data_IF_104044691770
#
_entry.id   IF_104044691770
#
_cell.length_a   1.000
_cell.length_b   1.000
_cell.length_c   1.000
_cell.angle_alpha   90.00
_cell.angle_beta   90.00
_cell.angle_gamma   90.00
#
_symmetry.space_group_name_H-M   'P 1'
#
loop_
_entity.id
_entity.type
_entity.pdbx_description
1 polymer ?
#
# COMPACT_ATOMS: atom_id res chain seq x y z
N UNK A 1 -9.42 -38.08 -6.71
CA UNK A 1 -9.44 -37.28 -5.55
C UNK A 1 -7.30 -36.85 -5.67
N UNK A 2 -7.09 -35.84 -6.10
CA UNK A 2 -6.19 -34.98 -5.73
C UNK A 2 -5.76 -34.85 -4.76
N UNK A 3 -5.14 -35.41 -3.90
CA UNK A 3 -4.48 -34.64 -2.93
C UNK A 3 -3.80 -33.43 -2.89
N UNK A 4 -4.46 -32.23 -2.22
CA UNK A 4 -3.88 -31.12 -2.29
C UNK A 4 -2.30 -30.78 -1.44
N UNK A 5 -1.21 -30.82 -2.26
CA UNK A 5 -0.01 -30.30 -1.66
C UNK A 5 -0.24 -29.39 -1.01
N UNK A 6 0.22 -29.23 0.56
CA UNK A 6 0.54 -28.22 1.53
C UNK A 6 1.84 -27.49 0.61
N UNK A 7 1.62 -26.10 0.85
CA UNK A 7 2.71 -24.83 0.79
C UNK A 7 2.97 -25.00 2.21
N UNK A 8 4.29 -25.59 2.11
CA UNK A 8 5.18 -25.20 3.28
C UNK A 8 6.07 -24.28 3.30
N UNK A 9 5.72 -22.71 3.47
CA UNK A 9 6.50 -21.51 3.10
C UNK A 9 6.33 -21.57 4.67
N UNK A 10 8.01 -22.14 5.32
CA UNK A 10 8.66 -21.38 6.73
C UNK A 10 10.17 -20.89 6.38
N UNK A 11 9.74 -19.46 5.94
CA UNK A 11 11.33 -19.05 6.21
C UNK A 11 11.73 -18.73 7.41
N UNK A 12 12.75 -19.41 7.41
CA UNK A 12 14.18 -19.62 8.64
C UNK A 12 14.22 -18.05 9.28
N UNK A 13 14.33 -18.22 10.54
CA UNK A 13 14.78 -16.90 11.90
C UNK A 13 13.45 -16.05 12.25
N UNK A 14 13.44 -16.77 13.42
CA UNK A 14 12.19 -15.51 14.59
C UNK A 14 11.21 -15.64 14.19
N UNK A 15 10.03 -15.75 15.12
CA UNK A 15 8.82 -15.08 14.32
C UNK A 15 8.36 -13.87 14.52
N UNK A 16 8.27 -13.54 13.33
CA UNK A 16 8.45 -11.62 12.72
C UNK A 16 7.61 -11.23 14.20
N UNK A 17 7.89 -9.53 14.26
CA UNK A 17 7.10 -8.75 14.93
C UNK A 17 5.73 -8.86 14.44
N UNK A 18 5.36 -9.26 13.17
CA UNK A 18 3.80 -8.92 12.92
C UNK A 18 3.15 -10.17 12.97
N UNK A 19 3.82 -11.75 12.40
CA UNK A 19 3.25 -12.98 13.36
C UNK A 19 2.93 -13.00 14.87
N UNK A 20 3.68 -12.29 15.65
CA UNK A 20 3.39 -12.47 17.35
C UNK A 20 2.16 -11.30 17.22
N UNK A 21 2.48 -10.01 16.85
CA UNK A 21 1.27 -9.32 16.82
C UNK A 21 -0.16 -9.99 16.48
N UNK A 22 -0.27 -10.39 15.12
CA UNK A 22 -0.82 -11.14 14.78
C UNK A 22 -1.54 -12.48 15.67
N UNK A 23 -0.50 -13.53 15.79
CA UNK A 23 -0.64 -14.33 16.72
C UNK A 23 -1.42 -14.05 18.16
N UNK A 24 -1.47 -12.58 18.56
CA UNK A 24 -2.57 -12.38 19.73
C UNK A 24 -3.98 -11.56 19.40
N UNK A 25 -3.95 -11.34 18.41
CA UNK A 25 -5.35 -10.65 17.54
C UNK A 25 -6.22 -12.16 17.51
N UNK A 26 -5.66 -12.86 16.00
CA UNK A 26 -6.02 -14.08 15.40
C UNK A 26 -5.28 -15.13 16.65
N UNK A 27 -5.67 -16.02 17.52
CA UNK A 27 -4.81 -17.42 17.72
C UNK A 27 -4.93 -18.26 16.98
N UNK A 28 -3.88 -19.22 16.93
CA UNK A 28 -4.44 -20.44 16.16
C UNK A 28 -4.46 -20.25 14.50
N UNK A 29 -4.72 -19.15 14.10
CA UNK A 29 -4.95 -18.55 12.47
C UNK A 29 -3.38 -18.73 12.01
N UNK A 30 -2.94 -19.37 10.41
CA UNK A 30 -2.30 -18.99 10.13
C UNK A 30 -1.93 -17.62 8.95
N UNK A 31 -0.74 -16.51 9.22
CA UNK A 31 -0.95 -15.27 8.11
C UNK A 31 -0.08 -16.28 7.08
N UNK A 32 -0.12 -16.07 5.93
CA UNK A 32 1.05 -16.12 4.34
C UNK A 32 1.04 -14.44 4.28
N UNK A 33 2.18 -14.57 5.52
CA UNK A 33 3.29 -12.92 5.34
C UNK A 33 3.89 -12.28 4.01
N UNK A 34 4.21 -11.82 3.67
CA UNK A 34 4.70 -11.24 2.39
C UNK A 34 6.09 -11.45 3.06
N UNK A 35 6.92 -11.70 1.83
CA UNK A 35 8.36 -11.23 1.75
C UNK A 35 8.80 -10.30 2.70
N UNK A 36 9.70 -10.58 3.51
CA UNK A 36 10.36 -9.46 4.28
C UNK A 36 9.30 -8.81 5.13
N UNK A 37 8.34 -9.25 5.71
CA UNK A 37 7.39 -7.92 6.16
C UNK A 37 7.76 -7.81 7.91
N UNK A 38 9.15 -8.24 8.13
CA UNK A 38 9.46 -8.58 9.50
C UNK A 38 10.20 -6.79 9.73
N UNK A 39 10.75 -6.63 8.36
CA UNK A 39 11.97 -5.15 7.71
C UNK A 39 11.29 -4.60 7.55
N UNK A 40 9.89 -4.86 7.09
CA UNK A 40 8.64 -3.89 6.91
C UNK A 40 8.10 -3.02 7.96
N UNK A 41 7.62 -4.27 9.09
CA UNK A 41 6.86 -3.52 9.82
C UNK A 41 7.60 -3.11 10.96
N UNK A 42 9.10 -3.34 11.13
CA UNK A 42 10.34 -2.96 12.25
C UNK A 42 10.72 -0.83 11.46
N UNK A 43 10.44 -0.69 10.00
CA UNK A 43 10.33 0.61 9.44
C UNK A 43 9.37 1.36 10.07
N UNK A 44 7.99 0.59 9.37
CA UNK A 44 6.92 1.19 9.56
C UNK A 44 6.05 1.56 10.83
N UNK A 45 6.68 0.98 11.90
CA UNK A 45 6.67 1.21 13.21
C UNK A 45 7.33 2.54 13.90
N UNK A 46 8.61 2.83 13.02
CA UNK A 46 8.99 3.86 13.20
C UNK A 46 8.86 5.35 12.47
N UNK A 47 7.98 5.18 11.42
CA UNK A 47 8.00 6.02 10.82
C UNK A 47 6.77 7.06 11.85
N UNK A 48 6.69 8.40 11.69
CA UNK A 48 5.57 9.61 11.74
C UNK A 48 4.64 8.85 11.17
N UNK A 49 3.12 9.65 11.57
CA UNK A 49 2.09 10.14 10.62
C UNK A 49 2.92 10.07 8.71
N UNK A 50 2.36 9.71 8.26
CA UNK A 50 2.16 10.32 6.43
C UNK A 50 1.96 12.20 6.39
N UNK A 51 2.35 12.25 5.52
CA UNK A 51 2.17 14.14 5.06
C UNK A 51 0.71 14.15 4.39
N UNK A 52 0.02 14.83 4.38
CA UNK A 52 -1.02 14.71 3.74
C UNK A 52 -0.69 14.72 1.80
N UNK A 53 -1.59 14.22 1.31
CA UNK A 53 -1.48 13.83 -0.11
C UNK A 53 -0.11 12.87 -0.32
N UNK A 54 0.65 11.97 0.37
CA UNK A 54 1.56 11.19 0.43
C UNK A 54 1.40 9.74 0.59
N UNK A 55 0.42 9.67 0.43
CA UNK A 55 -0.08 8.00 1.19
C UNK A 55 0.55 6.78 0.47
N UNK A 56 0.88 7.19 -1.14
CA UNK A 56 1.37 6.16 -1.96
C UNK A 56 2.80 5.95 -1.58
N UNK A 57 3.68 6.79 -1.72
CA UNK A 57 5.27 7.64 -0.99
C UNK A 57 5.41 6.94 0.13
N UNK A 58 4.65 7.07 0.95
CA UNK A 58 4.61 6.90 2.46
C UNK A 58 4.40 5.00 2.35
N UNK A 59 4.24 4.10 2.06
CA UNK A 59 4.06 2.83 1.49
C UNK A 59 5.30 2.44 1.17
N UNK A 60 6.12 3.01 -0.12
CA UNK A 60 7.33 3.27 -0.55
C UNK A 60 8.44 3.38 0.43
N UNK A 61 8.42 3.97 1.57
CA UNK A 61 9.13 4.75 2.21
C UNK A 61 9.85 4.14 3.60
N UNK A 62 8.85 2.51 3.89
CA UNK A 62 8.86 1.50 4.35
C UNK A 62 9.31 0.18 3.89
N UNK A 63 8.78 -0.04 2.37
CA UNK A 63 8.94 -0.99 1.62
C UNK A 63 10.14 -1.27 0.75
N UNK A 64 10.42 0.15 -0.06
CA UNK A 64 11.85 -0.04 -0.47
C UNK A 64 13.40 -0.16 -0.11
N UNK A 65 13.30 -0.15 1.15
CA UNK A 65 14.39 -0.02 2.46
C UNK A 65 14.31 -1.41 2.96
N UNK A 66 13.16 -1.79 3.02
CA UNK A 66 12.70 -3.72 3.18
C UNK A 66 13.50 -4.43 2.70
N UNK A 67 13.45 -4.37 1.11
CA UNK A 67 13.50 -5.01 0.28
C UNK A 67 15.54 -4.63 -0.13
N UNK A 68 15.74 -4.04 0.60
CA UNK A 68 17.37 -3.90 0.30
C UNK A 68 17.26 -2.35 -0.56
N UNK A 69 16.72 -1.63 -1.01
CA UNK A 69 16.79 -0.51 -1.77
C UNK A 69 16.99 0.77 -0.67
N UNK A 70 17.92 0.91 0.26
CA UNK A 70 18.13 2.11 1.26
C UNK A 70 18.41 3.46 0.57
N UNK A 71 19.17 3.53 -0.61
CA UNK A 71 19.34 4.71 -0.95
C UNK A 71 19.30 4.49 -2.87
N UNK A 72 19.13 5.94 -3.18
CA UNK A 72 18.88 6.54 -4.66
C UNK A 72 19.44 7.62 -5.10
N UNK A 73 20.50 8.03 -5.98
CA UNK A 73 21.47 8.75 -6.36
C UNK A 73 22.05 9.71 -4.67
N UNK A 74 22.47 9.00 -3.69
CA UNK A 74 22.95 9.26 -2.55
C UNK A 74 21.69 10.45 -1.21
N UNK A 75 20.54 9.90 -1.94
CA UNK A 75 18.89 10.27 -1.06
C UNK A 75 18.90 9.06 -0.52
N UNK A 76 18.23 9.37 1.02
CA UNK A 76 17.51 7.98 1.66
C UNK A 76 16.22 7.75 1.14
N UNK A 77 15.93 6.26 0.76
CA UNK A 77 14.68 5.85 0.21
C UNK A 77 13.41 5.58 1.38
N UNK A 78 13.88 5.79 2.40
CA UNK A 78 13.23 5.70 4.16
C UNK A 78 12.46 7.55 4.09
N UNK A 79 13.26 8.41 3.38
CA UNK A 79 12.41 9.66 2.99
C UNK A 79 11.25 9.86 2.62
N UNK A 80 9.93 10.01 2.95
CA UNK A 80 9.04 9.87 2.56
C UNK A 80 8.61 11.08 1.73
N UNK A 81 9.08 12.12 1.76
CA UNK A 81 8.99 13.63 0.65
C UNK A 81 10.01 13.18 -0.55
N UNK A 82 11.49 12.53 -0.14
CA UNK A 82 11.90 12.16 -1.34
C UNK A 82 11.12 11.62 -2.07
N UNK A 83 10.62 10.09 -1.91
CA UNK A 83 9.43 9.31 -2.30
C UNK A 83 8.28 9.89 -3.44
N UNK A 84 7.96 11.14 -2.42
CA UNK A 84 7.34 11.77 -3.00
C UNK A 84 7.33 12.94 -3.85
N UNK A 85 9.09 13.04 -4.10
CA UNK A 85 9.70 14.02 -5.30
C UNK A 85 9.73 12.56 -6.29
N UNK A 86 10.13 11.31 -6.06
CA UNK A 86 9.87 10.45 -7.04
C UNK A 86 8.56 9.58 -8.08
N UNK A 87 7.92 9.94 -6.68
CA UNK A 87 6.72 9.88 -7.48
C UNK A 87 5.46 10.67 -7.98
N UNK A 88 6.26 12.36 -8.25
CA UNK A 88 6.01 13.18 -8.78
C UNK A 88 4.26 13.47 -8.04
N UNK A 89 4.39 13.72 -6.62
CA UNK A 89 3.14 13.41 -5.94
C UNK A 89 2.74 15.34 -6.29
N UNK A 90 1.25 15.74 -6.41
CA UNK A 90 0.78 16.80 -5.91
C UNK A 90 0.19 16.78 -4.32
N UNK A 91 0.57 18.02 -4.05
CA UNK A 91 0.47 18.62 -3.13
C UNK A 91 -0.49 19.61 -3.23
N UNK A 92 -1.75 20.08 -2.35
CA UNK A 92 -2.43 21.31 -2.00
C UNK A 92 -1.75 22.36 -2.20
N UNK A 93 -1.88 23.03 -3.30
CA UNK A 93 -1.71 24.97 -2.91
C UNK A 93 -0.83 25.50 -1.80
N UNK A 94 -1.95 25.13 -0.76
CA UNK A 94 -2.17 25.73 0.54
C UNK A 94 -0.88 25.39 1.57
N UNK A 95 -0.36 24.25 1.17
CA UNK A 95 1.10 23.17 1.60
C UNK A 95 2.15 23.90 1.61
N UNK A 96 2.62 24.54 0.29
CA UNK A 96 3.11 25.26 -0.61
C UNK A 96 4.00 26.47 0.48
N UNK A 97 3.08 27.52 0.51
CA UNK A 97 3.65 28.35 1.36
C UNK A 97 4.30 27.87 2.88
N UNK A 98 3.21 27.62 3.73
CA UNK A 98 4.13 26.84 5.07
C UNK A 98 5.37 25.86 4.77
N UNK A 99 5.76 24.94 3.57
CA UNK A 99 6.90 24.78 3.31
C UNK A 99 8.14 25.43 3.02
N UNK A 100 7.73 26.24 1.99
CA UNK A 100 8.37 27.33 1.49
C UNK A 100 9.22 28.05 2.99
N UNK A 101 8.50 28.70 3.06
CA UNK A 101 8.69 29.33 4.70
C UNK A 101 9.52 28.67 5.74
N UNK A 102 9.41 27.75 5.83
CA UNK A 102 10.36 26.39 6.33
C UNK A 102 12.20 26.72 5.84
N UNK A 103 11.96 26.14 4.29
CA UNK A 103 12.28 26.13 3.59
C UNK A 103 13.54 27.79 4.13
N UNK A 104 13.13 28.49 3.42
CA UNK A 104 13.82 30.13 3.97
C UNK A 104 14.38 30.12 5.21
N UNK A 105 13.92 29.63 6.24
CA UNK A 105 14.69 29.91 7.35
C UNK A 105 15.70 28.19 7.81
N UNK A 106 15.47 27.50 6.66
CA UNK A 106 16.71 26.29 7.21
C UNK A 106 17.70 27.31 6.05
N UNK A 107 17.25 28.22 5.24
CA UNK A 107 18.38 28.62 4.08
C UNK A 107 19.06 29.74 5.18
N UNK A 108 18.55 30.43 6.01
CA UNK A 108 18.86 31.39 6.74
C UNK A 108 19.92 31.07 7.91
N UNK A 109 19.75 30.05 7.98
CA UNK A 109 20.53 29.29 9.13
C UNK A 109 19.84 29.50 10.73
N UNK A 110 18.51 29.92 10.32
CA UNK A 110 17.74 29.61 11.64
C UNK A 110 17.02 28.05 11.88
N UNK A 111 17.40 27.77 11.32
CA UNK A 111 16.76 26.23 11.81
C UNK A 111 18.16 25.11 11.27
N UNK A 112 18.08 24.23 11.65
CA UNK A 112 19.13 22.62 10.96
C UNK A 112 17.66 22.14 10.42
N UNK A 113 18.03 21.60 9.12
CA UNK A 113 17.47 20.42 8.32
C UNK A 113 17.00 19.56 9.76
N UNK A 114 17.35 19.20 10.36
CA UNK A 114 16.62 18.06 11.63
C UNK A 114 15.90 18.81 12.62
N UNK A 115 16.05 19.79 12.96
CA UNK A 115 14.92 20.67 13.58
C UNK A 115 13.65 21.25 12.79
N UNK A 116 13.68 21.69 11.99
CA UNK A 116 12.93 21.50 10.53
C UNK A 116 11.45 20.54 10.57
N UNK A 117 13.02 19.05 10.02
CA UNK A 117 12.17 17.52 10.67
C UNK A 117 10.90 17.56 11.75
N UNK A 118 12.00 18.21 12.38
CA UNK A 118 11.32 17.50 13.89
C UNK A 118 9.79 18.03 14.51
N UNK A 119 9.56 19.40 13.87
CA UNK A 119 8.91 20.50 14.03
C UNK A 119 7.95 20.47 13.07
N UNK A 120 7.95 20.38 11.54
CA UNK A 120 7.38 21.00 10.25
C UNK A 120 7.58 19.73 9.57
N UNK A 121 7.62 18.67 10.14
CA UNK A 121 8.04 17.33 9.19
C UNK A 121 6.76 16.79 8.32
N UNK A 122 5.71 17.33 9.03
CA UNK A 122 4.40 17.08 8.42
C UNK A 122 3.75 18.10 6.74
N UNK A 123 4.75 19.12 6.69
CA UNK A 123 4.55 20.43 5.89
C UNK A 123 5.91 20.82 5.20
N UNK A 124 6.83 20.61 5.26
CA UNK A 124 7.81 20.66 4.72
C UNK A 124 8.94 20.09 4.08
N UNK A 125 8.77 20.06 2.69
CA UNK A 125 9.56 18.96 1.72
C UNK A 125 10.46 19.50 1.43
N UNK A 126 12.04 18.46 1.51
CA UNK A 126 12.91 19.21 1.11
C UNK A 126 13.50 18.44 -0.54
N UNK A 127 12.61 17.92 -1.06
CA UNK A 127 12.91 17.72 -2.26
C UNK A 127 11.52 18.64 -2.92
N UNK A 128 11.66 19.13 -4.52
CA UNK A 128 10.38 19.76 -5.32
C UNK A 128 9.46 18.48 -5.38
N UNK A 129 8.62 19.41 -4.62
CA UNK A 129 6.76 18.77 -5.26
C UNK A 129 6.18 19.28 -6.02
N UNK A 130 5.10 18.60 -6.94
CA UNK A 130 4.17 19.81 -7.59
C UNK A 130 3.07 20.38 -6.55
N UNK A 131 2.61 21.42 -7.38
CA UNK A 131 1.24 21.81 -6.54
C UNK A 131 -0.05 22.21 -7.19
N UNK A 132 -0.79 22.25 -6.53
CA UNK A 132 -2.31 22.03 -7.70
C UNK A 132 -3.48 23.17 -6.34
N UNK A 133 -3.74 23.72 -7.49
CA UNK A 133 -5.12 24.68 -6.60
C UNK A 133 -6.10 23.91 -6.41
N UNK A 134 -5.97 22.33 -7.29
CA UNK A 134 -7.58 21.71 -7.45
C UNK A 134 -6.84 20.75 -6.43
N UNK A 135 -7.96 20.87 -5.53
CA UNK A 135 -7.85 18.92 -4.20
C UNK A 135 -8.24 17.91 -5.05
N UNK A 136 -8.91 18.20 -6.04
CA UNK A 136 -9.19 16.37 -7.21
C UNK A 136 -7.78 16.17 -7.71
N UNK A 137 -7.10 17.03 -8.34
CA UNK A 137 -5.58 16.76 -8.83
C UNK A 137 -4.77 16.59 -7.72
N UNK A 138 -4.89 16.71 -6.36
CA UNK A 138 -4.12 16.44 -5.24
C UNK A 138 -3.68 14.83 -5.21
N UNK A 139 -2.33 14.56 -4.21
CA UNK A 139 -2.30 13.07 -4.28
C UNK A 139 -1.11 12.51 -4.94
N UNK A 140 -1.18 11.25 -4.23
CA UNK A 140 0.08 10.38 -5.48
C UNK A 140 -0.79 9.21 -6.27
N UNK A 141 -0.15 9.45 -7.70
CA UNK A 141 -1.07 8.53 -8.56
C UNK A 141 -0.80 7.20 -8.55
N UNK A 142 -1.37 6.04 -9.33
CA UNK A 142 -0.50 4.85 -9.26
C UNK A 142 0.29 4.91 -10.55
N UNK A 143 0.28 5.53 -11.14
CA UNK A 143 1.47 6.06 -12.12
C UNK A 143 3.04 6.14 -11.47
N UNK A 144 2.37 7.18 -10.49
CA UNK A 144 3.45 7.89 -9.79
C UNK A 144 4.63 6.78 -8.66
N UNK A 145 3.30 5.99 -8.16
CA UNK A 145 4.58 4.81 -6.98
C UNK A 145 4.56 3.84 -7.70
N UNK A 146 4.06 3.44 -9.48
CA UNK A 146 5.08 2.21 -10.23
C UNK A 146 6.48 3.75 -10.55
N UNK A 147 6.33 4.87 -11.13
CA UNK A 147 7.84 5.24 -11.35
C UNK A 147 8.74 5.35 -10.21
N UNK A 148 7.73 5.93 -8.86
CA UNK A 148 9.07 6.08 -7.91
C UNK A 148 9.41 4.44 -7.30
N UNK A 149 9.29 3.07 -7.40
CA UNK A 149 9.51 2.01 -7.75
C UNK A 149 10.40 1.51 -8.64
N UNK A 150 10.49 1.59 -9.75
CA UNK A 150 11.27 1.48 -10.90
C UNK A 150 12.43 2.13 -10.80
N UNK A 151 12.46 4.36 -10.05
CA UNK A 151 13.55 4.75 -10.09
C UNK A 151 14.62 4.23 -8.69
N UNK A 152 13.37 4.35 -7.81
CA UNK A 152 14.07 4.09 -6.42
C UNK A 152 14.80 2.69 -5.92
N UNK A 153 14.60 1.89 -7.12
CA UNK A 153 14.76 0.50 -6.78
C UNK A 153 16.18 0.11 -8.68
N UNK A 154 16.20 1.07 -9.02
CA UNK A 154 17.10 1.30 -10.48
C UNK A 154 16.35 0.03 -11.42
N UNK A 155 15.26 -0.34 -11.78
CA UNK A 155 14.54 -1.34 -12.54
C UNK A 155 15.18 -2.77 -11.96
N UNK A 156 15.51 -3.10 -10.75
CA UNK A 156 15.17 -4.08 -10.14
C UNK A 156 14.17 -4.70 -10.00
N UNK A 157 13.14 -3.90 -9.19
CA UNK A 157 11.82 -4.01 -9.15
C UNK A 157 10.85 -3.50 -9.93
N UNK A 158 9.87 -4.51 -10.43
CA UNK A 158 8.70 -3.38 -11.10
C UNK A 158 7.40 -3.61 -10.30
N UNK A 159 6.66 -3.16 -11.93
CA UNK A 159 5.15 -2.87 -10.66
C UNK A 159 4.11 -3.60 -12.13
N UNK A 160 3.37 -4.31 -11.55
CA UNK A 160 2.03 -5.25 -12.04
C UNK A 160 0.80 -4.53 -11.71
N UNK A 161 0.57 -3.70 -12.26
CA UNK A 161 -0.75 -3.07 -12.19
C UNK A 161 -1.86 -3.55 -12.23
N UNK A 162 -2.76 -3.79 -11.31
CA UNK A 162 -4.71 -4.22 -11.80
C UNK A 162 -5.96 -3.08 -10.99
N UNK A 163 -5.88 -2.84 -12.16
CA UNK A 163 -6.77 -1.96 -12.21
C UNK A 163 -8.36 -2.54 -11.78
N UNK A 164 -9.24 -2.56 -10.74
CA UNK A 164 -10.63 -2.97 -10.53
C UNK A 164 -11.78 -2.59 -11.42
N UNK A 165 -11.23 -1.81 -12.66
CA UNK A 165 -12.37 -1.85 -13.76
C UNK A 165 -11.23 -1.25 -14.92
N UNK A 166 -12.08 -2.12 -15.99
CA UNK A 166 -10.98 -1.11 -17.30
C UNK A 166 -11.97 -0.05 -17.47
N UNK A 167 -11.09 0.44 -19.28
CA UNK A 167 -11.76 1.76 -19.41
C UNK A 167 -13.06 2.14 -19.90
N UNK A 168 -13.64 0.55 -20.22
CA UNK A 168 -14.98 0.60 -20.71
C UNK A 168 -16.40 0.31 -19.15
N UNK A 169 -15.56 0.60 -18.14
CA UNK A 169 -16.30 0.37 -17.23
C UNK A 169 -16.34 -1.07 -16.39
N UNK A 170 -16.00 -1.84 -17.13
CA UNK A 170 -16.28 -3.50 -16.77
C UNK A 170 -15.19 -4.06 -15.51
N UNK A 171 -16.24 -4.68 -14.79
CA UNK A 171 -15.25 -4.64 -13.54
C UNK A 171 -14.38 -6.47 -13.91
N UNK A 172 -13.03 -5.89 -13.29
CA UNK A 172 -12.27 -7.67 -13.44
C UNK A 172 -12.19 -7.77 -12.47
N UNK A 173 -12.16 -7.25 -11.14
CA UNK A 173 -12.19 -7.97 -9.41
C UNK A 173 -13.65 -8.17 -9.49
N UNK A 174 -14.23 -8.96 -10.27
CA UNK A 174 -15.42 -9.77 -9.61
C UNK A 174 -15.09 -10.83 -8.25
N UNK A 175 -15.84 -11.16 -7.77
CA UNK A 175 -15.49 -12.26 -6.19
C UNK A 175 -14.99 -12.88 -6.49
N UNK A 176 -15.51 -13.95 -7.67
CA UNK A 176 -14.60 -15.39 -8.08
C UNK A 176 -13.39 -14.61 -8.75
N UNK A 177 -12.60 -13.94 -9.41
CA UNK A 177 -11.41 -13.27 -9.90
C UNK A 177 -10.77 -12.98 -8.61
N UNK A 178 -11.51 -12.05 -7.93
CA UNK A 178 -10.24 -11.88 -6.24
C UNK A 178 -10.11 -12.82 -5.33
N UNK A 179 -11.14 -13.97 -5.31
CA UNK A 179 -10.73 -15.30 -4.52
C UNK A 179 -9.54 -15.64 -5.32
N UNK A 180 -9.63 -15.79 -6.61
CA UNK A 180 -8.95 -16.80 -7.56
C UNK A 180 -7.31 -16.22 -7.17
N UNK A 181 -7.45 -14.32 -7.33
CA UNK A 181 -6.23 -13.35 -7.08
C UNK A 181 -5.71 -13.78 -5.88
N UNK A 182 -6.12 -13.99 -4.34
CA UNK A 182 -5.60 -14.31 -3.66
C UNK A 182 -5.20 -15.76 -3.16
N UNK A 183 -5.46 -16.71 -3.84
CA UNK A 183 -4.74 -17.57 -3.68
C UNK A 183 -3.85 -18.16 -4.48
N UNK A 184 -4.10 -17.61 -5.65
CA UNK A 184 -2.60 -17.00 -6.43
C UNK A 184 -1.85 -16.41 -5.98
N UNK A 185 -1.81 -15.40 -5.29
CA UNK A 185 -0.94 -14.70 -4.79
C UNK A 185 -0.55 -15.13 -3.50
N UNK A 186 -1.18 -15.83 -2.22
CA UNK A 186 -0.82 -16.77 -1.18
C UNK A 186 0.05 -17.87 -1.80
N UNK A 187 -0.49 -18.76 -2.80
CA UNK A 187 0.91 -19.69 -3.47
C UNK A 187 2.27 -19.51 -3.76
N UNK A 188 2.03 -18.13 -4.27
CA UNK A 188 3.66 -17.57 -4.97
C UNK A 188 4.26 -16.39 -3.90
N UNK A 189 3.81 -16.59 -2.93
CA UNK A 189 4.70 -15.66 -1.89
C UNK A 189 6.43 -15.52 -2.17
N UNK A 190 6.59 -16.75 -1.82
CA UNK A 190 8.31 -17.11 -1.78
C UNK A 190 8.67 -17.31 -3.08
N UNK A 191 8.03 -17.64 -4.26
CA UNK A 191 8.64 -18.00 -5.87
C UNK A 191 8.52 -16.31 -5.90
N UNK A 192 7.43 -15.48 -6.32
CA UNK A 192 7.64 -14.06 -6.93
C UNK A 192 8.34 -13.10 -5.86
N UNK A 193 7.98 -13.33 -4.72
CA UNK A 193 8.57 -12.41 -3.43
C UNK A 193 7.86 -10.87 -3.58
N UNK A 194 6.45 -10.88 -3.96
CA UNK A 194 6.07 -9.84 -4.36
C UNK A 194 5.10 -8.94 -2.82
N UNK A 195 4.57 -7.90 -3.31
CA UNK A 195 4.46 -6.90 -2.57
C UNK A 195 2.85 -6.13 -2.84
N UNK A 196 1.95 -6.29 -2.26
CA UNK A 196 0.91 -5.23 -3.31
C UNK A 196 0.54 -3.98 -2.32
N UNK A 197 0.38 -2.88 -2.79
CA UNK A 197 0.06 -1.80 -2.64
C UNK A 197 -0.96 -1.19 -2.97
N UNK A 198 -2.10 -1.01 -2.56
CA UNK A 198 -3.50 -1.07 -2.64
C UNK A 198 -4.01 0.42 -2.31
N UNK A 199 -4.98 0.73 -3.62
CA UNK A 199 -5.90 2.61 -3.76
C UNK A 199 -7.09 1.92 -4.18
N UNK A 200 -7.88 2.20 -2.79
CA UNK A 200 -9.02 1.85 -2.81
C UNK A 200 -9.67 2.96 -2.07
N UNK A 201 -11.05 2.94 -1.91
CA UNK A 201 -11.82 3.95 -1.30
C UNK A 201 -12.21 3.03 0.26
N UNK A 202 -11.99 4.19 0.93
CA UNK A 202 -11.77 3.70 2.83
C UNK A 202 -13.13 4.03 3.41
N UNK A 203 -13.95 4.14 2.93
CA UNK A 203 -15.65 4.04 3.65
C UNK A 203 -16.01 2.35 3.28
N UNK A 204 -15.21 1.70 2.36
CA UNK A 204 -15.73 0.49 2.17
C UNK A 204 -15.30 -0.38 3.38
N UNK A 205 -14.10 0.21 3.98
CA UNK A 205 -13.70 -1.17 5.25
C UNK A 205 -14.10 -1.02 6.53
N UNK A 206 -14.31 -1.62 7.29
CA UNK A 206 -14.06 -1.94 9.01
C UNK A 206 -13.56 -0.64 9.65
N UNK A 207 -13.81 0.03 9.75
CA UNK A 207 -13.96 1.21 10.91
C UNK A 207 -12.90 0.94 11.98
N UNK A 208 -11.28 1.53 11.43
CA UNK A 208 -10.63 0.50 12.79
C UNK A 208 -9.93 1.65 13.99
N UNK A 209 -11.05 3.17 13.72
CA UNK A 209 -10.98 3.72 15.24
C UNK A 209 -12.24 3.20 15.86
N UNK A 210 -12.96 2.52 15.34
CA UNK A 210 -14.46 2.33 16.04
C UNK A 210 -14.00 1.74 17.69
N UNK A 211 -14.66 1.96 18.56
CA UNK A 211 -14.42 0.97 20.02
C UNK A 211 -14.79 -0.40 20.10
N UNK A 212 -15.63 -0.96 18.68
CA UNK A 212 -16.27 -1.74 18.41
C UNK A 212 -14.73 -2.85 17.61
N UNK A 213 -13.83 -2.00 17.02
CA UNK A 213 -12.89 -2.85 16.44
C UNK A 213 -11.69 -3.71 17.14
N UNK A 214 -11.97 -4.16 17.95
CA UNK A 214 -11.43 -5.33 18.70
C UNK A 214 -11.24 -6.94 18.15
N UNK A 215 -9.74 -6.87 18.75
CA UNK A 215 -9.88 -8.38 18.06
C UNK A 215 -11.16 -9.60 18.11
N UNK A 216 -11.66 -9.48 19.47
CA UNK A 216 -13.26 -10.37 19.43
C UNK A 216 -14.04 -10.23 18.32
N UNK A 217 -14.33 -8.90 17.87
CA UNK A 217 -15.31 -8.69 16.73
C UNK A 217 -14.92 -9.05 15.86
N UNK A 218 -13.64 -8.82 15.59
CA UNK A 218 -12.89 -9.48 14.00
C UNK A 218 -13.13 -10.69 13.87
N UNK A 219 -13.35 -11.48 14.61
CA UNK A 219 -13.33 -12.69 14.96
C UNK A 219 -14.91 -13.40 14.70
N UNK A 220 -15.90 -12.68 15.28
CA UNK A 220 -16.72 -12.93 14.77
C UNK A 220 -17.51 -13.29 13.63
N UNK A 221 -18.17 -14.04 13.44
CA UNK A 221 -18.86 -14.92 12.10
C UNK A 221 -19.85 -13.14 11.67
N UNK A 222 -20.25 -12.68 12.17
CA UNK A 222 -20.63 -10.97 11.68
C UNK A 222 -20.68 -9.87 12.32
N UNK A 223 -18.87 -9.82 12.02
CA UNK A 223 -18.30 -8.72 11.90
C UNK A 223 -18.33 -7.92 11.17
N UNK A 224 -18.94 -7.65 10.46
CA UNK A 224 -19.67 -6.31 9.58
C UNK A 224 -20.89 -5.83 9.89
N UNK A 225 -21.94 -6.53 11.23
CA UNK A 225 -22.61 -6.48 12.06
C UNK A 225 -22.43 -5.25 13.50
N UNK A 226 -21.08 -5.60 13.37
CA UNK A 226 -20.68 -5.32 15.09
C UNK A 226 -20.00 -4.27 14.90
N UNK A 227 -19.09 -4.06 13.74
CA UNK A 227 -18.30 -2.84 13.32
C UNK A 227 -18.36 -2.09 11.71
N UNK A 228 -19.07 -0.86 12.18
CA UNK A 228 -19.16 -0.16 11.09
C UNK A 228 -18.66 -0.17 10.03
N UNK A 229 -19.15 0.35 9.36
CA UNK A 229 -17.88 0.79 7.94
C UNK A 229 -17.36 2.19 8.00
N UNK A 230 -16.42 2.13 7.93
CA UNK A 230 -15.75 3.92 8.31
C UNK A 230 -16.55 4.79 7.49
N UNK A 231 -16.42 5.92 8.20
CA UNK A 231 -17.14 7.29 7.21
C UNK A 231 -16.35 7.97 6.39
N UNK A 232 -14.70 7.90 6.81
CA UNK A 232 -13.57 8.36 5.87
C UNK A 232 -14.08 8.20 4.06
N UNK A 233 -14.40 8.64 3.21
CA UNK A 233 -15.26 8.48 1.89
C UNK A 233 -14.01 8.77 1.22
N UNK A 234 -13.06 8.00 1.18
CA UNK A 234 -11.57 9.02 0.42
C UNK A 234 -10.76 7.88 -0.01
N UNK A 235 -10.03 8.22 -1.36
CA UNK A 235 -8.91 7.18 -1.65
C UNK A 235 -7.65 7.43 -0.82
N UNK A 236 -7.25 5.91 -0.62
CA UNK A 236 -6.38 5.92 0.17
C UNK A 236 -5.38 4.51 -0.29
N UNK A 237 -4.37 4.52 -0.38
CA UNK A 237 -2.72 3.91 -0.56
C UNK A 237 -2.46 3.23 0.68
N UNK A 238 -2.24 1.83 0.69
CA UNK A 238 -1.81 0.87 1.97
C UNK A 238 -1.21 -0.35 1.35
N UNK A 239 0.21 -0.69 2.31
CA UNK A 239 1.36 -1.58 1.75
C UNK A 239 0.25 -3.20 2.76
N UNK A 240 0.63 -4.13 1.57
CA UNK A 240 0.14 -5.45 2.40
C UNK A 240 1.21 -5.95 3.35
N UNK A 241 0.54 -6.16 4.95
CA UNK A 241 1.52 -7.08 5.72
C UNK A 241 1.78 -8.67 5.67
N UNK A 242 0.17 -9.31 5.17
CA UNK A 242 0.07 -10.30 4.89
C UNK A 242 -1.28 -10.72 4.42
N UNK A 243 -1.49 -11.83 4.13
CA UNK A 243 -3.29 -12.77 4.03
C UNK A 243 -3.45 -13.95 4.54
N UNK A 244 -4.69 -14.28 5.06
CA UNK A 244 -5.24 -15.57 5.67
C UNK A 244 -6.44 -15.48 5.70
N UNK A 245 -6.52 -17.02 5.78
CA UNK A 245 -8.64 -17.48 5.83
C UNK A 245 -8.67 -17.20 7.60
N UNK A 246 -9.71 -16.99 7.83
CA UNK A 246 -10.37 -16.94 8.65
C UNK A 246 -10.74 -18.74 9.16
N UNK A 247 -10.15 -19.76 9.52
CA UNK A 247 -10.20 -21.12 9.46
C UNK A 247 -9.80 -21.42 8.08
N UNK A 248 -9.50 -22.89 7.91
CA UNK A 248 -8.96 -23.32 6.95
C UNK A 248 -10.03 -23.35 5.34
N UNK A 249 -11.18 -23.15 5.72
CA UNK A 249 -12.31 -22.86 4.29
C UNK A 249 -12.99 -21.86 4.50
N UNK A 250 -12.82 -20.50 5.01
CA UNK A 250 -13.05 -19.57 5.45
C UNK A 250 -12.37 -18.27 4.56
N UNK A 251 -13.60 -17.11 5.07
CA UNK A 251 -13.56 -16.17 3.53
C UNK A 251 -11.43 -15.52 4.05
N UNK A 252 -11.48 -14.97 3.34
CA UNK A 252 -10.16 -14.91 2.89
C UNK A 252 -9.86 -12.83 4.11
N UNK A 253 -8.96 -12.70 4.33
CA UNK A 253 -9.00 -11.65 5.00
C UNK A 253 -7.07 -11.25 4.74
N UNK A 254 -7.32 -9.81 5.06
CA UNK A 254 -5.79 -9.13 4.83
C UNK A 254 -5.43 -8.14 5.95
N UNK A 255 -4.06 -8.46 6.30
CA UNK A 255 -3.02 -7.22 7.24
C UNK A 255 -2.91 -6.21 6.62
N UNK A 256 -3.36 -5.38 6.93
CA UNK A 256 -2.68 -3.93 6.23
C UNK A 256 -2.21 -3.01 7.17
N UNK A 257 -1.04 -2.35 6.38
CA UNK A 257 -0.06 -1.32 7.11
C UNK A 257 -0.41 0.21 6.59
N UNK A 258 -2.07 0.65 6.86
CA UNK A 258 -2.30 1.92 7.22
C UNK A 258 -1.41 2.99 7.52
N UNK A 259 -0.99 4.10 6.77
CA UNK A 259 -0.59 5.16 7.07
C UNK A 259 -0.54 6.42 7.90
N UNK A 260 -2.35 6.24 8.26
CA UNK A 260 -2.67 6.69 9.58
C UNK A 260 -2.32 5.59 11.13
N UNK A 261 -1.31 5.50 11.52
CA UNK A 261 -0.81 5.14 12.88
C UNK A 261 -1.81 5.38 14.14
N UNK A 262 -3.06 6.22 13.82
CA UNK A 262 -4.10 6.17 15.13
C UNK A 262 -4.56 5.47 14.64
N UNK A 263 -4.96 4.64 13.45
CA UNK A 263 -5.97 4.12 13.32
C UNK A 263 -5.74 2.48 13.47
N UNK A 264 -6.82 1.83 13.56
CA UNK A 264 -6.62 0.28 14.00
C UNK A 264 -5.52 0.06 14.95
N UNK A 265 -4.82 -1.08 15.31
CA UNK A 265 -3.89 -1.33 15.91
C UNK A 265 -2.29 -0.93 15.84
N UNK A 266 -2.25 0.51 15.77
CA UNK A 266 -1.52 0.73 15.46
C UNK A 266 -0.67 1.28 14.07
N UNK A 267 -2.04 1.64 13.11
CA UNK A 267 -1.45 1.35 11.47
C UNK A 267 -2.03 -0.04 11.16
N UNK A 268 -1.80 -0.90 12.05
CA UNK A 268 -2.15 -2.57 11.44
C UNK A 268 -3.62 -2.98 11.60
N UNK A 269 -4.42 -3.17 10.69
CA UNK A 269 -5.49 -3.10 10.19
C UNK A 269 -6.08 -4.43 9.20
N UNK A 270 -6.77 -5.27 10.21
CA UNK A 270 -7.31 -6.90 9.59
C UNK A 270 -8.50 -6.07 9.34
N UNK A 271 -8.20 -6.52 7.89
CA UNK A 271 -9.77 -6.12 6.93
C UNK A 271 -10.74 -7.63 6.23
N UNK A 272 -11.84 -7.73 6.27
CA UNK A 272 -12.17 -8.70 5.23
C UNK A 272 -12.08 -8.33 3.76
N UNK A 273 -11.68 -9.03 2.95
CA UNK A 273 -11.11 -9.04 1.76
C UNK A 273 -12.19 -9.00 0.72
N UNK A 274 -13.26 -9.57 0.90
CA UNK A 274 -14.00 -8.54 0.17
C UNK A 274 -14.83 -7.43 0.58
N UNK A 275 -14.49 -6.80 1.76
CA UNK A 275 -14.42 -5.83 1.77
C UNK A 275 -13.28 -4.67 1.00
N UNK A 276 -12.30 -4.98 1.31
CA UNK A 276 -11.03 -4.40 0.37
C UNK A 276 -11.42 -4.63 -0.89
N UNK A 277 -12.43 -5.58 -1.57
CA UNK A 277 -12.48 -5.30 -3.21
C UNK A 277 -13.45 -4.53 -3.39
N UNK A 278 -14.32 -4.43 -2.46
CA UNK A 278 -15.36 -3.24 -2.73
C UNK A 278 -14.46 -2.12 -2.55
N UNK A 279 -13.80 -2.01 -1.78
CA UNK A 279 -12.95 -0.58 -1.84
C UNK A 279 -11.98 -0.58 -2.92
N UNK A 280 -11.74 -1.33 -3.70
CA UNK A 280 -10.76 -1.57 -4.92
C UNK A 280 -11.93 -0.89 -5.62
N UNK A 281 -13.27 -1.50 -5.84
CA UNK A 281 -14.16 -1.56 -7.00
C UNK A 281 -14.62 -0.38 -6.99
N UNK A 282 -14.36 0.99 -6.58
CA UNK A 282 -14.97 2.44 -6.24
C UNK A 282 -16.38 2.70 -7.41
N UNK A 283 -16.89 3.53 -6.67
CA UNK A 283 -18.32 4.36 -6.80
C UNK A 283 -18.19 5.57 -6.82
N UNK A 284 -17.03 6.36 -6.04
CA UNK A 284 -17.02 7.25 -6.64
C UNK A 284 -16.39 8.23 -7.55
N UNK A 285 -16.26 7.78 -9.06
CA UNK A 285 -15.82 7.78 -9.80
C UNK A 285 -14.88 7.93 -10.54
N UNK A 286 -13.48 8.02 -9.37
CA UNK A 286 -12.09 7.39 -9.07
C UNK A 286 -11.96 5.80 -10.05
N UNK A 287 -10.56 5.30 -10.42
CA UNK A 287 -10.63 4.20 -10.65
C UNK A 287 -9.50 3.42 -9.13
N UNK A 288 -9.83 2.61 -9.09
CA UNK A 288 -8.94 1.92 -7.69
C UNK A 288 -8.41 0.57 -8.39
N UNK A 289 -7.86 -0.34 -7.45
CA UNK A 289 -6.53 -1.39 -7.86
C UNK A 289 -5.39 -1.51 -7.11
N UNK A 290 -5.16 -2.51 -7.49
CA UNK A 290 -3.99 -2.78 -6.99
C UNK A 290 -1.97 -2.60 -7.57
N UNK A 291 -1.00 -2.42 -6.87
CA UNK A 291 -0.05 -2.41 -7.70
C UNK A 291 0.73 -3.50 -7.46
N UNK A 292 1.15 -4.44 -7.86
CA UNK A 292 2.26 -5.89 -7.26
C UNK A 292 3.44 -5.41 -7.62
N UNK A 293 4.31 -4.99 -6.33
CA UNK A 293 5.87 -4.90 -6.64
C UNK A 293 6.66 -5.87 -6.26
N UNK A 294 7.28 -6.41 -7.82
CA UNK A 294 7.80 -7.79 -7.47
C UNK A 294 9.30 -7.63 -8.01
N UNK A 295 10.08 -8.30 -7.81
CA UNK A 295 11.56 -8.71 -8.79
C UNK A 295 11.31 -8.56 -10.27
N UNK A 296 12.15 -7.68 -10.70
CA UNK A 296 11.99 -7.86 -12.24
C UNK A 296 11.79 -9.31 -13.11
N UNK A 297 12.91 -10.17 -12.97
CA UNK A 297 12.77 -11.26 -13.13
C UNK A 297 11.40 -12.48 -12.90
N UNK A 298 10.66 -11.90 -12.00
CA UNK A 298 9.24 -12.16 -11.84
C UNK A 298 8.03 -12.27 -12.78
N UNK A 299 8.18 -11.05 -13.32
CA UNK A 299 7.02 -9.86 -13.93
C UNK A 299 6.43 -11.16 -14.91
N UNK A 300 7.09 -11.32 -16.10
CA UNK A 300 6.41 -12.12 -17.01
C UNK A 300 5.62 -13.66 -16.52
N UNK A 301 6.63 -14.50 -15.38
CA UNK A 301 5.50 -15.50 -14.80
C UNK A 301 4.31 -14.76 -14.43
N UNK A 302 4.52 -13.72 -13.15
CA UNK A 302 3.58 -13.06 -12.62
C UNK A 302 2.60 -12.81 -13.59
N UNK A 303 2.57 -11.90 -14.58
CA UNK A 303 1.23 -11.56 -15.88
C UNK A 303 1.01 -12.34 -16.28
N UNK A 304 1.52 -13.59 -16.57
CA UNK A 304 1.18 -14.68 -17.64
C UNK A 304 -0.06 -15.71 -16.63
N UNK A 305 0.29 -15.62 -15.00
CA UNK A 305 -0.79 -16.28 -14.11
C UNK A 305 -1.83 -15.44 -13.81
N UNK A 306 -1.34 -14.11 -13.99
CA UNK A 306 -2.54 -13.43 -13.82
C UNK A 306 -3.35 -13.02 -14.65
N UNK A 307 -3.04 -13.08 -16.38
CA UNK A 307 -3.90 -13.13 -17.42
C UNK A 307 -4.96 -14.51 -17.08
N UNK A 308 -4.37 -15.58 -16.89
CA UNK A 308 -4.88 -16.86 -16.84
C UNK A 308 -6.42 -16.64 -15.70
N UNK A 309 -6.34 -16.33 -14.90
CA UNK A 309 -7.51 -15.61 -14.52
C UNK A 309 -8.42 -14.61 -15.33
N UNK A 310 -8.15 -14.21 -15.64
CA UNK A 310 -9.06 -13.16 -17.33
C UNK A 310 -8.71 -11.65 -17.00
N UNK A 311 -7.62 -11.42 -15.51
CA UNK A 311 -6.76 -10.34 -15.40
C UNK A 311 -6.35 -9.49 -16.28
N UNK A 312 -6.89 -8.39 -16.88
CA UNK A 312 -5.71 -7.24 -17.60
C UNK A 312 -4.65 -6.06 -16.98
N UNK A 313 -3.12 -6.62 -16.72
CA UNK A 313 -2.44 -5.75 -15.98
C UNK A 313 -2.46 -4.55 -16.98
N UNK A 314 -2.87 -3.19 -16.53
CA UNK A 314 -3.17 -1.95 -16.61
C UNK A 314 -3.28 -0.94 -15.32
N UNK A 315 -2.55 0.09 -15.67
CA UNK A 315 -2.74 1.20 -14.57
C UNK A 315 -4.23 1.71 -14.86
N UNK A 316 -4.94 2.78 -13.83
CA UNK A 316 -6.09 3.06 -13.82
C UNK A 316 -6.05 4.63 -13.30
N UNK A 317 -6.85 5.95 -13.46
CA UNK A 317 -6.46 7.07 -12.90
C UNK A 317 -6.83 6.76 -11.50
N UNK A 318 -6.85 7.71 -10.73
CA UNK A 318 -7.42 7.37 -8.97
C UNK A 318 -8.02 9.32 -8.99
N UNK A 319 -8.11 10.28 -10.01
CA UNK A 319 -8.05 11.41 -10.04
C UNK A 319 -7.23 12.54 -9.71
N UNK A 320 -5.91 12.12 -8.87
CA UNK A 320 -4.48 12.46 -9.16
C UNK A 320 -3.76 12.87 -10.16
N UNK A 321 -3.03 13.78 -9.79
CA UNK A 321 -2.32 13.98 -11.43
C UNK A 321 -1.03 13.07 -11.71
N UNK A 322 -1.32 12.74 -12.99
CA UNK A 322 0.02 11.21 -13.83
C UNK A 322 1.48 12.71 -13.27
N UNK A 323 2.03 11.99 -13.50
CA UNK A 323 3.46 12.65 -13.90
C UNK A 323 3.92 12.81 -15.22
N UNK A 324 4.42 13.97 -15.69
CA UNK A 324 4.05 14.40 -17.18
C UNK A 324 5.27 13.70 -17.86
N UNK A 325 6.30 13.35 -17.13
CA UNK A 325 7.61 12.38 -18.05
C UNK A 325 7.89 11.32 -18.19
N UNK A 326 6.47 10.73 -17.63
CA UNK A 326 6.47 8.87 -17.23
C UNK A 326 5.04 8.30 -17.44
N UNK A 327 5.30 7.52 -18.76
CA UNK A 327 4.39 6.44 -18.56
C UNK A 327 4.62 4.72 -18.08
N UNK A 328 3.58 4.69 -17.49
CA UNK A 328 3.44 2.82 -17.36
C UNK A 328 3.93 1.59 -18.75
N UNK A 329 4.62 1.10 -18.57
CA UNK A 329 4.74 -0.07 -19.86
C UNK A 329 5.11 -1.23 -18.30
N UNK A 330 4.88 -2.39 -19.54
CA UNK A 330 4.89 -3.50 -18.58
C UNK A 330 6.34 -3.71 -18.40
N UNK A 331 6.79 -3.77 -17.46
CA UNK A 331 8.37 -3.87 -17.53
C UNK A 331 9.45 -2.70 -17.93
N UNK A 332 8.32 -1.84 -17.71
CA UNK A 332 9.30 -0.72 -16.94
C UNK A 332 9.25 -0.13 -15.82
#
# INVERSE_FOLDING_TARGET
MTTATRPSATPSGGTSRVARRFARWFPGERIAAVDRVGAMAARFDRLPHQRPATCGAYVLSYLLPALGFARHDGHDLAAEDYIAHLAAVVVEAAEVAPSDDVARRVAAGELTEREALERYGRVWYRYPVRASADPVESGTSPTGVARAVALGSRGRLTSLPLASRLADGTVQLTPERWERLLDLLAAHVAEWRWHAVFNYQSDQLLRPDDPSFTPANLRAPDVETRIPRDDWGVGHFVGLAGLWRMSWTGPWWLLLFDTYKERGFAGYQPQPAELMRLGLVREDGRGGGLLLILPRTALEGAAAAVAGLGLVARTWSNGSTEPDDWTWEMGR
#
